data_IF_825251009708
#
_entry.id   IF_825251009708
#
_cell.length_a   1.000
_cell.length_b   1.000
_cell.length_c   1.000
_cell.angle_alpha   90.00
_cell.angle_beta   90.00
_cell.angle_gamma   90.00
#
_symmetry.space_group_name_H-M   'P 1'
#
loop_
_entity.id
_entity.type
_entity.pdbx_description
1 polymer ?
#
# COMPACT_ATOMS: atom_id res chain seq x y z
N UNK A 1 -23.99 -18.40 1.25
CA UNK A 1 -22.76 -18.52 0.32
C UNK A 1 -21.83 -18.12 0.91
N UNK A 2 -20.82 -18.85 1.14
CA UNK A 2 -19.32 -18.51 1.67
C UNK A 2 -18.28 -17.75 0.48
N UNK A 3 -17.87 -16.61 0.69
CA UNK A 3 -17.16 -15.81 -0.42
C UNK A 3 -15.74 -16.56 -0.61
N UNK A 4 -15.63 -17.42 -1.53
CA UNK A 4 -14.10 -17.76 -1.76
C UNK A 4 -12.62 -16.71 -2.25
N UNK A 5 -11.80 -16.62 -1.70
CA UNK A 5 -10.99 -15.54 -2.24
C UNK A 5 -9.87 -16.36 -2.50
N UNK A 6 -8.90 -16.17 -3.75
CA UNK A 6 -7.61 -16.28 -4.18
C UNK A 6 -6.40 -16.68 -2.75
N UNK A 7 -5.62 -17.43 -3.04
CA UNK A 7 -4.67 -17.17 -1.68
C UNK A 7 -3.64 -16.38 -2.08
N UNK A 8 -2.75 -15.87 -2.71
CA UNK A 8 -2.57 -14.72 -2.85
C UNK A 8 -3.76 -13.16 -2.38
N UNK A 9 -4.72 -13.38 -2.73
CA UNK A 9 -5.05 -12.51 -1.57
C UNK A 9 -5.54 -12.89 0.23
N UNK A 10 -5.52 -13.92 0.31
CA UNK A 10 -5.33 -14.11 1.85
C UNK A 10 -4.14 -14.35 2.33
N UNK A 11 -3.40 -14.44 1.83
CA UNK A 11 -1.76 -14.17 2.23
C UNK A 11 -1.71 -12.66 2.43
N UNK A 12 -1.75 -11.98 1.77
CA UNK A 12 -2.03 -10.51 1.46
C UNK A 12 -2.42 -10.25 2.83
N UNK A 13 -3.93 -10.08 2.70
CA UNK A 13 -4.83 -9.85 3.69
C UNK A 13 -4.48 -10.49 5.64
N UNK A 14 -3.54 -11.40 5.71
CA UNK A 14 -3.11 -11.87 7.01
C UNK A 14 -1.81 -11.35 6.92
N UNK A 15 -1.47 -11.01 6.41
CA UNK A 15 0.28 -9.93 6.64
C UNK A 15 -0.81 -8.30 6.90
N UNK A 16 -1.20 -8.02 6.32
CA UNK A 16 -2.18 -6.27 6.82
C UNK A 16 -2.44 -6.46 8.16
N UNK A 17 -3.48 -7.63 8.29
CA UNK A 17 -4.19 -7.90 9.24
C UNK A 17 -3.59 -7.98 10.81
N UNK A 18 -2.52 -8.63 10.35
CA UNK A 18 -1.41 -8.97 11.73
C UNK A 18 -0.61 -8.07 11.89
N UNK A 19 -0.05 -7.10 11.06
CA UNK A 19 0.70 -6.14 11.41
C UNK A 19 0.26 -4.54 10.95
N UNK A 20 -0.82 -4.34 10.30
CA UNK A 20 -1.53 -2.90 10.67
C UNK A 20 -2.69 -2.53 11.80
N UNK A 21 -2.47 -1.98 12.74
CA UNK A 21 -3.45 -1.77 13.74
C UNK A 21 -5.44 -1.64 13.29
N UNK A 22 -4.80 -1.11 12.52
CA UNK A 22 -6.07 -0.48 12.02
C UNK A 22 -7.04 -1.87 11.24
N UNK A 23 -6.33 -2.19 10.50
CA UNK A 23 -6.78 -3.60 10.00
C UNK A 23 -7.06 -4.80 11.20
N UNK A 24 -5.97 -4.89 11.97
CA UNK A 24 -6.74 -5.90 12.70
C UNK A 24 -7.74 -5.42 13.50
N UNK A 25 -7.84 -3.96 14.06
CA UNK A 25 -9.28 -3.61 14.40
C UNK A 25 -10.43 -3.87 13.44
N UNK A 26 -10.24 -3.44 12.42
CA UNK A 26 -11.74 -4.34 11.33
C UNK A 26 -11.61 -5.97 11.62
N UNK A 27 -10.66 -6.35 11.85
CA UNK A 27 -11.04 -7.83 11.57
C UNK A 27 -10.97 -9.01 9.89
N UNK A 28 -10.47 -9.73 10.13
CA UNK A 28 -10.24 -10.35 8.53
C UNK A 28 -11.23 -10.22 7.69
N UNK A 29 -12.94 -10.71 8.11
CA UNK A 29 -13.55 -10.64 7.51
C UNK A 29 -13.66 -9.31 6.93
N UNK A 30 -13.60 -8.34 7.00
CA UNK A 30 -13.35 -6.46 6.28
C UNK A 30 -12.28 -6.61 5.61
N UNK A 31 -11.11 -6.66 5.95
CA UNK A 31 -10.22 -7.09 5.50
C UNK A 31 -9.74 -7.58 4.03
N UNK A 32 -10.07 -8.90 4.13
CA UNK A 32 -10.58 -9.52 2.88
C UNK A 32 -10.51 -8.73 1.51
N UNK A 33 -12.42 -8.31 1.64
CA UNK A 33 -12.71 -7.86 0.47
C UNK A 33 -12.38 -6.24 0.11
N UNK A 34 -11.30 -5.99 1.18
CA UNK A 34 -10.69 -4.56 1.42
C UNK A 34 -9.33 -4.52 0.54
N UNK A 35 -8.51 -5.71 0.72
CA UNK A 35 -7.14 -5.99 0.08
C UNK A 35 -7.50 -6.45 -1.48
N UNK A 36 -8.97 -7.56 -1.71
CA UNK A 36 -9.38 -7.62 -2.95
C UNK A 36 -9.76 -6.71 -4.18
N UNK A 37 -10.41 -6.07 -3.68
CA UNK A 37 -9.97 -4.44 -4.34
C UNK A 37 -8.65 -3.92 -4.91
N UNK A 38 -7.74 -3.85 -3.84
CA UNK A 38 -6.38 -3.40 -4.40
C UNK A 38 -5.99 -4.43 -5.50
N UNK A 39 -5.82 -5.63 -5.16
CA UNK A 39 -5.21 -6.62 -6.18
C UNK A 39 -6.27 -6.29 -7.64
N UNK A 40 -7.33 -6.69 -7.86
CA UNK A 40 -8.21 -6.33 -8.56
C UNK A 40 -8.24 -5.18 -9.35
N UNK A 41 -7.48 -4.02 -9.20
CA UNK A 41 -7.08 -3.24 -9.35
C UNK A 41 -6.30 -2.60 -9.99
N UNK A 42 -4.70 -3.69 -9.30
CA UNK A 42 -3.90 -3.31 -10.00
C UNK A 42 -2.97 -2.77 -8.86
N UNK A 43 -3.28 -2.28 -7.86
CA UNK A 43 -2.62 -1.07 -6.97
C UNK A 43 -2.30 -1.66 -5.94
N UNK A 44 -1.38 -2.65 -5.90
CA UNK A 44 -0.59 -3.24 -5.27
C UNK A 44 0.63 -3.54 -5.49
N UNK A 45 1.65 -3.53 -4.45
CA UNK A 45 3.59 -4.33 -4.78
C UNK A 45 3.51 -5.80 -3.57
N UNK A 46 3.76 -6.66 -3.88
CA UNK A 46 4.33 -7.63 -3.03
C UNK A 46 5.53 -8.40 -3.37
N UNK A 47 6.06 -8.95 -2.73
CA UNK A 47 7.71 -9.58 -2.71
C UNK A 47 7.92 -10.39 -1.57
N UNK A 48 8.14 -11.59 -2.10
CA UNK A 48 8.15 -12.77 -1.84
C UNK A 48 9.66 -13.37 -1.83
N UNK A 49 10.21 -14.46 -0.89
CA UNK A 49 11.51 -14.73 -0.65
C UNK A 49 11.21 -16.21 -0.37
N UNK A 50 11.62 -17.45 -1.14
CA UNK A 50 11.34 -18.76 -0.58
C UNK A 50 10.16 -19.33 -0.92
N UNK A 51 9.42 -18.46 -1.79
CA UNK A 51 7.99 -18.80 -1.75
C UNK A 51 6.97 -17.82 -0.79
N UNK A 52 7.34 -17.38 0.31
CA UNK A 52 6.93 -16.96 1.53
C UNK A 52 6.74 -15.30 1.28
N UNK A 53 5.43 -14.60 1.21
CA UNK A 53 5.17 -13.33 1.22
C UNK A 53 6.02 -12.29 2.46
N UNK A 54 6.77 -11.66 1.90
CA UNK A 54 8.03 -10.55 2.96
C UNK A 54 7.40 -9.18 2.94
N UNK A 55 6.84 -8.77 2.15
CA UNK A 55 6.32 -7.01 1.71
C UNK A 55 5.20 -7.28 0.87
N UNK A 56 4.26 -6.22 1.54
CA UNK A 56 3.46 -5.65 0.62
C UNK A 56 2.96 -4.26 0.73
N UNK A 57 2.74 -3.76 -0.46
CA UNK A 57 2.22 -1.65 -0.36
C UNK A 57 0.68 -1.79 -0.92
N UNK A 58 -0.32 -1.52 -0.64
CA UNK A 58 -1.28 -1.24 -1.11
C UNK A 58 -1.40 0.09 -1.72
N UNK A 59 -2.18 0.71 -2.61
CA UNK A 59 -1.88 2.23 -2.89
C UNK A 59 -2.74 2.61 -3.76
N UNK A 60 -3.04 3.79 -3.74
CA UNK A 60 -3.98 4.30 -4.80
C UNK A 60 -3.18 5.69 -5.56
N UNK A 61 -4.16 5.90 -6.48
CA UNK A 61 -3.57 6.94 -6.97
C UNK A 61 -4.48 7.95 -7.27
N UNK A 62 -4.52 9.83 -6.81
CA UNK A 62 -5.45 10.62 -6.51
C UNK A 62 -4.68 11.97 -7.69
N UNK A 63 -5.44 13.06 -7.09
CA UNK A 63 -5.69 13.89 -7.14
C UNK A 63 -5.38 15.42 -6.51
N UNK A 64 -5.44 14.82 -5.21
CA UNK A 64 -5.88 16.26 -3.74
C UNK A 64 -5.47 14.93 -2.58
N UNK A 65 -4.98 15.86 -1.92
CA UNK A 65 -4.88 15.47 -0.23
C UNK A 65 -6.24 15.02 0.56
N UNK A 66 -7.67 15.50 -0.06
CA UNK A 66 -9.08 15.52 0.27
C UNK A 66 -9.29 13.69 -0.22
N UNK A 67 -8.83 13.48 -1.69
CA UNK A 67 -9.03 12.21 -2.10
C UNK A 67 -8.35 10.91 -1.05
N UNK A 68 -7.01 11.63 -1.08
CA UNK A 68 -6.33 10.34 0.30
C UNK A 68 -7.68 9.67 1.32
N UNK A 69 -8.29 10.29 1.80
CA UNK A 69 -9.65 10.32 2.66
C UNK A 69 -10.39 9.63 2.76
N UNK A 70 -10.82 9.82 1.39
CA UNK A 70 -12.19 8.03 1.01
C UNK A 70 -11.69 7.09 -0.22
N UNK A 71 -12.48 6.16 0.63
CA UNK A 71 -12.35 4.94 0.89
C UNK A 71 -12.31 4.69 -0.81
N UNK A 72 -11.29 3.52 -1.09
CA UNK A 72 -11.61 3.41 -2.23
C UNK A 72 -11.24 4.22 -3.87
N UNK A 73 -11.44 5.57 -3.61
CA UNK A 73 -10.75 6.39 -4.46
C UNK A 73 -9.97 6.57 -4.92
N UNK A 74 -9.54 6.26 -6.24
CA UNK A 74 -8.55 6.08 -7.30
C UNK A 74 -9.08 7.01 -8.60
N UNK A 75 -8.00 7.85 -9.12
CA UNK A 75 -8.36 8.70 -9.83
C UNK A 75 -7.48 8.90 -11.10
N UNK A 76 -6.52 8.02 -11.35
CA UNK A 76 -5.26 7.80 -11.80
C UNK A 76 -4.41 9.20 -12.14
N UNK A 77 -4.17 9.90 -10.89
CA UNK A 77 -3.79 10.74 -10.48
C UNK A 77 -2.39 11.27 -10.18
N UNK A 78 -1.74 12.52 -9.87
CA UNK A 78 -0.43 12.31 -10.30
C UNK A 78 0.23 12.40 -8.32
N UNK A 79 -0.41 12.19 -7.55
CA UNK A 79 -0.23 11.80 -6.10
C UNK A 79 -0.50 10.12 -5.91
N UNK A 80 0.75 9.65 -5.51
CA UNK A 80 0.53 7.98 -4.93
C UNK A 80 0.58 8.35 -3.75
N UNK A 81 -0.82 7.46 -3.29
CA UNK A 81 -0.83 7.61 -1.75
C UNK A 81 -1.05 6.26 -1.19
N UNK A 82 0.19 5.85 -0.11
CA UNK A 82 0.22 4.16 0.43
C UNK A 82 -0.54 4.50 1.63
N UNK A 83 -1.47 3.04 0.75
CA UNK A 83 -2.27 3.18 1.22
C UNK A 83 -1.63 2.27 2.95
N UNK A 84 -1.57 0.90 2.78
CA UNK A 84 -0.35 0.74 4.14
C UNK A 84 0.71 0.06 3.17
N UNK A 85 1.72 -0.07 4.04
CA UNK A 85 3.36 -0.79 3.69
C UNK A 85 3.81 -1.75 4.75
N UNK A 86 3.75 -2.64 4.31
CA UNK A 86 4.24 -3.99 5.42
C UNK A 86 5.31 -4.65 4.91
N UNK A 87 6.40 -4.84 5.61
CA UNK A 87 7.75 -5.62 5.04
C UNK A 87 8.09 -6.12 6.60
N UNK A 88 8.93 -7.41 6.47
CA UNK A 88 9.91 -8.16 7.17
C UNK A 88 10.83 -7.69 7.40
N UNK A 89 11.71 -7.22 6.58
CA UNK A 89 13.06 -7.11 6.80
C UNK A 89 13.16 -5.93 5.74
N UNK A 90 14.24 -4.94 5.89
CA UNK A 90 14.72 -3.60 5.41
C UNK A 90 15.04 -4.30 3.85
N UNK A 91 15.43 -5.30 3.23
CA UNK A 91 15.84 -5.50 1.77
C UNK A 91 14.54 -5.83 1.13
N UNK A 92 13.29 -6.19 1.45
CA UNK A 92 11.90 -6.45 1.29
C UNK A 92 11.63 -5.32 0.41
N UNK A 93 11.78 -4.38 1.98
CA UNK A 93 11.42 -3.00 2.00
C UNK A 93 12.04 -1.99 0.57
N UNK A 94 13.16 -1.96 0.62
CA UNK A 94 14.15 -2.01 -0.58
C UNK A 94 13.47 -1.91 -1.87
N UNK A 95 13.36 -3.52 -2.14
CA UNK A 95 13.58 -4.07 -3.34
C UNK A 95 11.72 -3.59 -3.93
N UNK A 96 10.88 -3.51 -2.97
CA UNK A 96 9.54 -3.10 -3.39
C UNK A 96 9.48 -1.88 -3.79
N UNK A 97 10.09 -1.20 -3.05
CA UNK A 97 9.97 0.54 -3.43
C UNK A 97 10.65 0.87 -4.70
N UNK A 98 11.91 0.02 -5.26
CA UNK A 98 12.46 0.26 -6.08
C UNK A 98 12.05 -0.47 -7.37
N UNK A 99 10.93 -1.30 -7.33
CA UNK A 99 10.44 -2.31 -7.73
C UNK A 99 9.17 -0.71 -8.85
N UNK A 100 8.27 -0.08 -7.43
CA UNK A 100 7.64 0.53 -7.70
C UNK A 100 7.95 1.59 -8.30
N UNK A 101 8.96 2.68 -7.86
CA UNK A 101 9.43 3.75 -8.40
C UNK A 101 9.99 3.75 -10.01
N UNK A 102 10.77 2.36 -10.39
CA UNK A 102 10.90 1.97 -11.91
C UNK A 102 9.67 1.99 -12.85
N UNK A 103 7.98 1.52 -12.38
CA UNK A 103 7.02 1.27 -12.73
C UNK A 103 6.47 2.67 -13.09
N UNK A 104 6.51 3.54 -11.42
CA UNK A 104 5.35 5.03 -11.59
C UNK A 104 6.19 6.08 -11.21
N UNK A 105 7.42 5.63 -11.16
CA UNK A 105 8.30 7.24 -10.58
C UNK A 105 8.55 8.79 -11.45
N UNK A 106 8.04 8.22 -13.03
CA UNK A 106 8.16 8.90 -14.43
C UNK A 106 6.63 9.79 -14.57
N UNK A 107 5.85 8.94 -13.76
CA UNK A 107 4.56 9.18 -14.36
C UNK A 107 4.01 9.94 -13.07
N UNK A 108 4.41 9.86 -11.93
CA UNK A 108 4.08 9.99 -10.44
C UNK A 108 5.04 11.24 -9.96
N UNK A 109 3.83 12.39 -9.74
CA UNK A 109 4.90 13.75 -8.95
C UNK A 109 5.24 13.83 -7.29
N UNK A 110 4.26 13.15 -6.94
CA UNK A 110 4.05 12.86 -5.42
C UNK A 110 3.48 11.83 -4.94
N UNK A 111 4.59 11.04 -3.45
CA UNK A 111 3.82 10.22 -2.66
C UNK A 111 3.57 11.02 -1.50
N UNK A 112 2.19 10.35 -1.05
CA UNK A 112 1.43 10.53 0.17
C UNK A 112 1.37 9.31 1.02
N UNK A 113 1.05 9.54 2.45
CA UNK A 113 1.06 8.79 3.35
C UNK A 113 0.13 9.47 4.47
N UNK A 114 -0.42 8.51 5.22
CA UNK A 114 -1.15 9.14 6.52
C UNK A 114 -0.66 8.69 7.65
N UNK A 115 -0.31 10.03 8.37
CA UNK A 115 0.21 9.59 9.84
C UNK A 115 -0.79 9.44 10.86
N UNK A 116 -0.79 8.53 11.65
CA UNK A 116 -2.21 8.54 12.61
C UNK A 116 -1.61 9.36 13.69
N UNK A 117 -0.24 9.07 14.38
CA UNK A 117 0.41 9.38 15.01
C UNK A 117 0.11 11.08 15.51
N UNK A 118 -0.07 12.02 14.25
CA UNK A 118 -0.33 13.24 14.41
C UNK A 118 -1.70 13.57 13.83
N UNK A 119 -3.02 13.11 14.80
CA UNK A 119 -4.07 12.97 14.17
C UNK A 119 -4.86 12.67 13.07
N UNK A 120 -4.55 11.74 11.99
CA UNK A 120 -4.30 11.83 10.90
C UNK A 120 -3.91 11.75 9.56
N UNK A 121 -2.83 13.02 9.89
CA UNK A 121 -2.73 13.81 9.04
C UNK A 121 -1.56 13.20 7.70
N UNK A 122 -2.01 13.84 6.46
CA UNK A 122 -1.81 13.53 5.08
C UNK A 122 -0.01 13.74 5.40
N UNK A 123 1.03 13.20 4.99
CA UNK A 123 1.72 13.55 4.88
C UNK A 123 2.25 13.75 3.29
N UNK A 124 2.41 14.65 2.38
CA UNK A 124 3.30 14.93 1.26
C UNK A 124 4.38 15.20 0.62
N UNK A 125 5.20 14.05 -0.22
CA UNK A 125 6.33 14.91 -0.35
C UNK A 125 6.38 14.53 -1.80
N UNK A 126 7.27 15.49 -2.56
CA UNK A 126 7.72 15.05 -4.17
C UNK A 126 8.52 13.70 -4.44
N UNK A 127 8.42 13.27 -5.39
CA UNK A 127 8.59 11.94 -6.12
C UNK A 127 9.90 11.45 -5.78
N UNK A 128 10.76 12.53 -6.13
CA UNK A 128 12.25 12.67 -5.78
C UNK A 128 12.93 12.81 -4.72
N UNK A 129 12.32 13.66 -3.68
CA UNK A 129 12.21 13.28 -2.36
C UNK A 129 11.80 12.12 -1.59
N UNK A 130 11.18 11.38 -1.53
CA UNK A 130 10.65 9.93 -1.34
C UNK A 130 11.60 9.20 -1.39
N UNK A 131 11.74 9.22 -2.49
CA UNK A 131 13.57 8.31 -3.18
C UNK A 131 14.16 8.24 -2.51
N UNK A 132 14.88 9.64 -2.21
CA UNK A 132 15.90 9.73 -1.72
C UNK A 132 15.95 9.32 -0.36
N UNK A 133 14.96 9.49 0.18
CA UNK A 133 14.70 9.66 1.68
C UNK A 133 14.17 7.64 2.40
N UNK A 134 13.98 7.34 1.40
CA UNK A 134 13.90 5.76 1.31
C UNK A 134 14.55 4.69 0.82
N UNK A 135 15.69 5.45 0.48
CA UNK A 135 16.63 4.39 -0.16
C UNK A 135 18.14 4.79 0.02
N UNK A 136 18.04 5.26 1.40
CA UNK A 136 19.15 5.55 2.25
C UNK A 136 19.82 4.23 3.10
#
# INVERSE_FOLDING_TARGET
MSVSYPESTMEIADMVHDNIPFCKEWGKAAVLPWVQWFIDNGRYYAVSSKGKLCGVTLLRFVDSEEDCHEHYKDTGGQICYVEVSVSKHVDALKSMYELMWNEIGKDTKYMAWMRHKYNNRVTMVDMGRAKRRLMR
#
